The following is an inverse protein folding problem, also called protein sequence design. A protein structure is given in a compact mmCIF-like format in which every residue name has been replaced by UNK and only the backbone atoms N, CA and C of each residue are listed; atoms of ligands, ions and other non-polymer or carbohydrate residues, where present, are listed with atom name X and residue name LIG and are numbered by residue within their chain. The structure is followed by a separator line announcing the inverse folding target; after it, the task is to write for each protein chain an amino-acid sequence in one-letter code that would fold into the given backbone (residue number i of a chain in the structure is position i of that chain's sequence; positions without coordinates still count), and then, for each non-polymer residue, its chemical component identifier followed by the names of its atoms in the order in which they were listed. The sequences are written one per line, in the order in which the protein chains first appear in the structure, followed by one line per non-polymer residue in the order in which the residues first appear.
data_IF_795561647158
#
_entry.id   IF_795561647158
#
_cell.length_a   1.000
_cell.length_b   1.000
_cell.length_c   1.000
_cell.angle_alpha   90.00
_cell.angle_beta   90.00
_cell.angle_gamma   90.00
#
_symmetry.space_group_name_H-M   'P 1'
#
loop_
_entity.id
_entity.type
_entity.pdbx_description
1 polymer ?
#
# COMPACT_ATOMS: atom_id res chain seq x y z
N UNK A 1 -15.88 7.24 6.38
CA UNK A 1 -16.27 8.17 5.50
C UNK A 1 -14.95 9.05 5.42
N UNK A 2 -14.71 9.68 3.83
CA UNK A 2 -13.62 9.88 3.30
C UNK A 2 -13.68 11.54 4.19
N UNK A 3 -12.41 12.47 4.26
CA UNK A 3 -12.31 13.51 4.71
C UNK A 3 -12.93 14.72 3.90
N UNK A 4 -13.13 16.02 4.67
CA UNK A 4 -13.62 16.97 4.21
C UNK A 4 -13.32 17.20 2.83
N UNK A 5 -11.74 17.44 2.67
CA UNK A 5 -11.27 18.18 1.35
C UNK A 5 -11.05 16.88 0.54
N UNK A 6 -11.30 15.75 0.97
CA UNK A 6 -11.11 14.77 0.01
C UNK A 6 -12.85 14.66 -1.26
N UNK A 7 -13.79 14.84 -0.06
CA UNK A 7 -15.35 14.90 -0.64
C UNK A 7 -15.58 16.35 -1.48
N UNK A 8 -14.80 17.18 -0.97
CA UNK A 8 -15.60 18.76 -1.82
C UNK A 8 -14.76 19.20 -2.33
N UNK A 9 -13.15 18.62 -2.71
CA UNK A 9 -12.00 19.22 -3.26
C UNK A 9 -11.49 17.91 -4.68
N UNK A 10 -10.80 17.13 -3.56
CA UNK A 10 -10.36 15.65 -4.40
C UNK A 10 -11.35 15.53 -5.46
N UNK A 11 -12.40 14.49 -5.33
CA UNK A 11 -13.56 13.90 -5.21
C UNK A 11 -13.60 14.71 -6.80
N UNK A 12 -14.00 16.48 -6.82
CA UNK A 12 -14.59 17.18 -7.78
C UNK A 12 -13.19 17.20 -8.99
N UNK A 13 -12.45 17.24 -8.15
CA UNK A 13 -10.84 17.08 -9.17
C UNK A 13 -11.10 15.67 -10.45
N UNK A 14 -11.15 14.41 -9.40
CA UNK A 14 -10.81 13.36 -10.06
C UNK A 14 -12.37 13.41 -11.18
N UNK A 15 -13.44 13.73 -10.55
CA UNK A 15 -14.30 13.53 -11.70
C UNK A 15 -14.75 14.44 -12.88
N UNK A 16 -13.31 15.39 -13.12
CA UNK A 16 -12.76 16.63 -13.92
C UNK A 16 -13.92 17.48 -14.28
N UNK A 17 -14.54 17.91 -12.70
CA UNK A 17 -15.10 19.54 -12.47
C UNK A 17 -13.58 20.32 -11.92
N UNK A 18 -12.79 20.14 -12.07
CA UNK A 18 -11.80 20.96 -10.95
C UNK A 18 -11.70 22.26 -11.00
N UNK A 19 -12.00 22.84 -12.58
CA UNK A 19 -12.46 24.05 -13.18
C UNK A 19 -13.98 24.87 -12.60
N UNK A 20 -14.41 23.72 -11.46
CA UNK A 20 -15.83 24.63 -11.21
C UNK A 20 -14.66 25.45 -9.61
N UNK A 21 -14.23 25.04 -9.08
CA UNK A 21 -13.60 25.15 -7.51
C UNK A 21 -12.93 26.54 -7.90
N UNK A 22 -13.61 27.06 -6.81
CA UNK A 22 -13.38 29.04 -6.65
C UNK A 22 -11.75 28.77 -6.08
N UNK A 23 -11.22 29.24 -5.74
CA UNK A 23 -9.77 30.26 -5.65
C UNK A 23 -9.83 29.50 -4.12
N UNK A 24 -10.65 29.78 -3.37
CA UNK A 24 -10.68 29.89 -2.04
C UNK A 24 -10.99 28.03 -1.84
N UNK A 25 -11.08 27.27 -2.35
CA UNK A 25 -11.29 26.01 -2.25
C UNK A 25 -10.08 25.24 -1.78
N UNK A 26 -8.63 26.07 -2.53
CA UNK A 26 -7.37 25.31 -2.91
C UNK A 26 -6.62 25.99 -1.04
N UNK A 27 -5.99 25.15 -0.72
CA UNK A 27 -4.53 25.80 0.28
C UNK A 27 -3.49 26.34 -0.41
N UNK A 28 -3.52 27.73 -0.01
CA UNK A 28 -2.66 29.03 0.08
C UNK A 28 -1.32 28.75 0.08
N UNK A 29 -1.03 27.70 0.10
CA UNK A 29 0.39 27.13 0.28
C UNK A 29 0.84 26.14 -0.96
N UNK A 30 0.18 25.62 -0.81
CA UNK A 30 0.16 24.01 -2.37
C UNK A 30 -0.29 23.11 -1.34
N UNK A 31 -0.23 23.23 0.07
CA UNK A 31 -0.18 21.95 0.33
C UNK A 31 -1.47 20.84 0.69
N UNK A 32 -1.39 19.81 -0.07
CA UNK A 32 -2.51 18.85 -0.25
C UNK A 32 -2.41 17.46 0.98
N UNK A 33 -3.08 17.07 1.49
CA UNK A 33 -3.58 15.91 2.10
C UNK A 33 -2.85 14.89 1.87
N UNK A 34 -2.60 14.06 2.95
CA UNK A 34 -1.79 12.31 2.59
C UNK A 34 -2.91 11.37 2.26
N UNK A 35 -2.47 10.30 2.12
CA UNK A 35 -3.86 8.89 1.85
C UNK A 35 -5.00 8.96 0.98
N UNK A 36 -4.28 10.13 -0.05
CA UNK A 36 -5.80 10.21 -0.60
C UNK A 36 -5.84 9.35 -1.81
N UNK A 37 -5.19 8.75 -2.43
CA UNK A 37 -5.39 7.20 -3.23
C UNK A 37 -5.58 6.26 -3.02
N UNK A 38 -5.84 6.10 -1.67
CA UNK A 38 -6.89 5.58 -1.08
C UNK A 38 -8.68 5.34 -1.71
N UNK A 39 -8.91 6.62 -2.39
CA UNK A 39 -10.27 7.09 -2.31
C UNK A 39 -10.60 7.11 -3.88
N UNK A 40 -9.27 6.37 -4.33
CA UNK A 40 -9.68 6.28 -5.88
C UNK A 40 -9.98 5.27 -6.59
N UNK A 41 -9.61 4.33 -6.09
CA UNK A 41 -10.63 3.05 -5.95
C UNK A 41 -11.40 1.88 -7.52
N UNK A 42 -9.69 2.30 -8.72
CA UNK A 42 -9.86 3.00 -10.08
C UNK A 42 -10.23 1.89 -10.94
N UNK A 43 -10.49 0.55 -10.32
CA UNK A 43 -10.74 -0.87 -11.11
C UNK A 43 -10.59 -0.51 -12.17
N UNK A 44 -9.38 -0.57 -12.49
CA UNK A 44 -8.47 -0.71 -14.20
C UNK A 44 -8.61 -1.79 -14.73
N UNK A 45 -8.47 -3.11 -14.30
CA UNK A 45 -8.08 -4.44 -14.55
C UNK A 45 -8.99 -5.23 -14.44
N UNK A 46 -9.36 -6.11 -15.75
CA UNK A 46 -10.40 -7.16 -15.82
C UNK A 46 -9.65 -8.60 -14.93
N UNK A 47 -8.44 -8.64 -14.85
CA UNK A 47 -7.93 -9.45 -13.86
C UNK A 47 -6.88 -8.86 -12.87
N UNK A 48 -7.08 -10.02 -11.51
CA UNK A 48 -6.56 -9.54 -10.42
C UNK A 48 -5.42 -10.67 -9.39
N UNK A 49 -4.72 -10.58 -8.92
CA UNK A 49 -4.11 -11.09 -8.30
C UNK A 49 -5.43 -12.08 -7.20
N UNK A 50 -5.02 -13.52 -7.44
CA UNK A 50 -6.37 -14.45 -6.06
C UNK A 50 -5.15 -15.49 -5.44
N UNK A 51 -5.19 -15.26 -4.46
CA UNK A 51 -4.76 -16.14 -3.50
C UNK A 51 -4.91 -17.35 -2.80
N UNK A 52 -4.04 -18.57 -2.87
CA UNK A 52 -4.22 -20.26 -2.81
C UNK A 52 -3.69 -20.27 -1.20
N UNK A 53 -4.55 -20.10 -0.45
CA UNK A 53 -4.45 -20.03 1.03
C UNK A 53 -3.60 -21.85 1.41
N UNK A 54 -4.24 -22.71 0.42
CA UNK A 54 -3.84 -23.66 0.88
C UNK A 54 -2.21 -24.55 0.66
N UNK A 55 -2.01 -23.73 -0.77
CA UNK A 55 -0.43 -23.72 -0.80
C UNK A 55 0.29 -22.40 -0.73
N UNK A 56 0.18 -21.92 -0.17
CA UNK A 56 0.80 -20.69 0.05
C UNK A 56 1.77 -20.87 1.27
N UNK A 57 3.08 -20.97 1.32
CA UNK A 57 4.14 -20.99 1.98
C UNK A 57 4.49 -19.73 3.00
N UNK A 58 3.77 -18.62 2.86
CA UNK A 58 3.82 -17.35 3.55
C UNK A 58 5.23 -16.46 3.69
N UNK A 59 5.42 -16.87 2.24
CA UNK A 59 6.98 -15.95 2.43
C UNK A 59 7.05 -14.40 1.92
N UNK A 60 6.14 -13.84 1.35
CA UNK A 60 5.51 -12.27 1.86
C UNK A 60 6.38 -11.95 0.47
N UNK A 61 7.12 -12.71 -0.54
CA UNK A 61 7.51 -12.32 -1.72
C UNK A 61 6.54 -11.78 -2.99
N UNK A 62 5.50 -12.11 -2.82
CA UNK A 62 4.21 -11.58 -3.97
C UNK A 62 4.09 -10.00 -3.18
N UNK A 63 3.93 -9.67 -1.91
CA UNK A 63 3.66 -8.16 -1.48
C UNK A 63 4.69 -7.44 -1.59
N UNK A 64 6.03 -7.94 -1.41
CA UNK A 64 7.01 -7.72 -1.50
C UNK A 64 7.69 -6.67 -3.00
N UNK A 65 7.02 -7.36 -4.46
CA UNK A 65 7.26 -7.13 -5.40
C UNK A 65 6.50 -6.24 -6.11
N UNK A 66 5.00 -5.95 -5.09
CA UNK A 66 3.85 -5.20 -5.75
C UNK A 66 4.21 -3.73 -5.77
N UNK A 67 4.13 -3.34 -6.80
CA UNK A 67 4.23 -1.66 -7.17
C UNK A 67 3.15 -1.24 -6.92
N UNK A 68 2.35 -1.32 -6.37
CA UNK A 68 1.00 -0.34 -5.77
C UNK A 68 0.52 -0.81 -4.50
N UNK A 69 1.33 -2.07 -3.67
CA UNK A 69 0.63 -2.35 -2.48
C UNK A 69 -0.40 -2.73 -2.17
N UNK A 70 -0.81 -3.49 -3.11
CA UNK A 70 -2.32 -3.82 -3.30
C UNK A 70 -2.37 -5.52 -2.71
N UNK A 71 -0.93 -6.00 -2.36
CA UNK A 71 -1.13 -7.30 -1.63
C UNK A 71 -0.39 -7.07 -0.23
N UNK A 72 -1.79 -7.32 0.91
CA UNK A 72 -1.07 -7.01 2.09
C UNK A 72 -0.91 -8.22 2.96
N UNK A 73 0.00 -8.41 4.08
CA UNK A 73 -0.52 -9.42 5.30
C UNK A 73 -0.62 -9.40 6.70
N UNK A 74 -1.27 -9.80 7.10
CA UNK A 74 -1.57 -9.84 8.65
C UNK A 74 -1.20 -11.17 9.26
N UNK A 75 -0.55 -11.28 10.25
CA UNK A 75 -1.07 -12.34 11.33
C UNK A 75 -1.61 -12.13 12.43
N UNK A 76 -2.92 -13.30 13.03
CA UNK A 76 -3.43 -12.72 14.53
C UNK A 76 -3.67 -13.59 14.96
N UNK A 77 -4.30 -14.36 16.08
CA UNK A 77 -4.71 -14.94 16.79
C UNK A 77 -6.13 -15.74 16.46
N UNK A 78 -6.17 -16.94 15.99
CA UNK A 78 -7.66 -17.33 15.54
C UNK A 78 -9.14 -16.87 15.84
N UNK A 79 -8.75 -16.65 17.13
CA UNK A 79 -10.20 -15.87 17.97
C UNK A 79 -10.25 -14.06 17.21
N UNK A 80 -9.52 -13.84 16.14
CA UNK A 80 -10.16 -12.58 15.36
C UNK A 80 -10.86 -12.33 14.40
N UNK A 81 -11.05 -14.04 13.89
CA UNK A 81 -11.59 -14.39 12.86
C UNK A 81 -13.38 -14.84 13.40
N UNK A 82 -13.39 -14.27 14.36
CA UNK A 82 -14.90 -14.31 14.82
C UNK A 82 -16.02 -13.22 14.24
N UNK A 83 -17.21 -13.47 13.37
CA UNK A 83 -17.90 -12.49 12.91
C UNK A 83 -16.71 -12.13 11.37
N UNK A 84 -15.73 -12.88 10.97
CA UNK A 84 -15.24 -12.94 9.38
C UNK A 84 -15.75 -13.33 8.41
N UNK A 85 -16.13 -12.57 7.21
CA UNK A 85 -17.08 -12.86 5.97
C UNK A 85 -16.76 -14.01 5.27
N UNK A 86 -17.88 -14.96 4.85
CA UNK A 86 -17.66 -16.38 4.61
C UNK A 86 -16.44 -16.29 3.44
N UNK A 87 -15.82 -15.74 2.56
CA UNK A 87 -14.99 -16.15 1.57
C UNK A 87 -13.88 -15.33 1.77
N UNK A 88 -13.71 -15.15 3.66
CA UNK A 88 -12.54 -14.57 3.94
C UNK A 88 -11.46 -15.53 4.15
N UNK A 89 -10.40 -15.73 3.00
CA UNK A 89 -9.57 -16.32 3.03
C UNK A 89 -8.58 -16.28 4.38
N UNK A 90 -8.43 -17.05 4.68
CA UNK A 90 -7.19 -17.11 6.24
C UNK A 90 -6.26 -19.08 6.05
N UNK A 91 -5.12 -19.05 6.38
CA UNK A 91 -4.47 -20.45 6.53
C UNK A 91 -4.01 -20.08 7.86
N UNK A 92 -3.56 -21.93 8.46
CA UNK A 92 -3.00 -21.40 8.95
C UNK A 92 -1.17 -20.73 9.83
N UNK A 93 -0.59 -20.28 10.64
CA UNK A 93 1.01 -19.68 10.72
C UNK A 93 1.44 -21.24 11.90
N UNK A 94 2.20 -21.39 11.80
CA UNK A 94 2.61 -22.61 12.82
C UNK A 94 4.16 -21.68 12.72
N UNK A 95 3.84 -20.79 13.72
CA UNK A 95 5.25 -19.91 13.94
C UNK A 95 5.50 -20.23 15.65
N UNK A 96 6.75 -20.35 16.18
CA UNK A 96 7.40 -20.02 17.58
C UNK A 96 6.63 -19.43 18.52
N UNK A 97 6.09 -19.25 19.65
CA UNK A 97 5.90 -18.45 20.54
C UNK A 97 4.40 -17.78 20.12
N UNK A 98 3.64 -17.87 18.98
CA UNK A 98 2.73 -18.07 17.83
C UNK A 98 1.69 -19.03 17.85
N UNK A 99 0.73 -19.76 19.54
CA UNK A 99 -0.06 -20.89 19.32
C UNK A 99 -1.80 -20.11 18.70
N UNK A 100 -2.00 -21.24 17.89
CA UNK A 100 -3.15 -20.52 17.08
C UNK A 100 -3.42 -19.42 16.18
N UNK A 101 -2.17 -19.10 15.97
CA UNK A 101 -2.19 -18.07 14.90
C UNK A 101 -2.71 -18.41 13.12
N UNK A 102 -3.24 -17.65 12.61
CA UNK A 102 -3.88 -17.46 11.50
C UNK A 102 -3.10 -16.36 10.70
N UNK A 103 -2.54 -16.60 9.46
CA UNK A 103 -2.22 -15.75 8.45
C UNK A 103 -3.54 -15.36 6.99
N UNK A 104 -3.10 -14.09 6.92
CA UNK A 104 -4.06 -13.48 5.99
C UNK A 104 -3.15 -13.31 4.72
N UNK A 105 -2.93 -13.48 3.45
CA UNK A 105 -2.17 -12.21 2.66
C UNK A 105 -3.58 -11.50 1.41
N UNK A 106 -4.18 -10.64 2.27
CA UNK A 106 -5.25 -9.63 1.54
C UNK A 106 -5.37 -9.17 0.10
N UNK A 107 -5.66 -9.04 -1.23
CA UNK A 107 -5.71 -8.71 -2.15
C UNK A 107 -6.71 -7.28 -1.98
N UNK A 108 -5.72 -5.70 -2.88
CA UNK A 108 -6.87 -4.98 -2.75
C UNK A 108 -7.58 -4.97 -4.05
N UNK A 109 -8.34 -5.48 -4.40
CA UNK A 109 -9.03 -5.93 -5.92
C UNK A 109 -8.97 -4.60 -6.58
N UNK A 110 -9.60 -3.47 -6.32
CA UNK A 110 -10.15 -2.61 -6.72
C UNK A 110 -9.20 -1.43 -7.06
N UNK A 111 -7.96 -1.55 -6.57
CA UNK A 111 -6.40 -0.78 -6.80
C UNK A 111 -5.62 -1.70 -7.55
N UNK A 112 -5.82 -2.87 -7.68
CA UNK A 112 -4.75 -4.15 -8.36
C UNK A 112 -4.83 -3.89 -10.05
N UNK A 113 -3.52 -3.71 -10.52
CA UNK A 113 -3.36 -2.98 -12.08
C UNK A 113 -2.90 -4.60 -12.23
N UNK A 114 -2.71 -5.69 -12.36
CA UNK A 114 -3.04 -6.97 -12.92
C UNK A 114 -1.58 -7.50 -13.43
N UNK A 115 -0.81 -6.43 -13.20
CA UNK A 115 0.46 -6.71 -13.57
C UNK A 115 1.40 -8.40 -13.19
N UNK A 116 0.85 -9.43 -13.06
CA UNK A 116 1.60 -10.22 -12.73
C UNK A 116 2.89 -10.66 -12.00
N UNK A 117 3.52 -9.64 -11.83
CA UNK A 117 4.75 -9.62 -10.82
C UNK A 117 5.15 -10.86 -9.66
N UNK A 118 3.77 -10.73 -8.92
CA UNK A 118 3.49 -11.54 -7.49
C UNK A 118 3.29 -12.67 -8.02
N UNK A 119 3.10 -13.15 -9.13
CA UNK A 119 3.05 -14.63 -9.87
C UNK A 119 4.23 -14.82 -9.87
N UNK A 120 5.05 -14.52 -10.46
CA UNK A 120 6.68 -14.49 -11.19
C UNK A 120 7.25 -14.76 -9.83
N UNK A 121 7.22 -14.07 -9.03
CA UNK A 121 7.58 -13.96 -8.25
C UNK A 121 7.54 -15.06 -6.87
N UNK A 122 6.40 -15.95 -6.79
CA UNK A 122 6.04 -17.15 -6.08
C UNK A 122 6.91 -17.75 -6.30
N UNK A 123 7.72 -19.07 -5.73
CA UNK A 123 8.54 -19.93 -5.65
C UNK A 123 7.82 -21.24 -5.45
N UNK A 124 6.78 -21.30 -5.03
CA UNK A 124 5.30 -22.44 -5.16
C UNK A 124 5.10 -22.48 -6.66
N UNK A 125 5.17 -23.87 -6.84
CA UNK A 125 5.18 -24.71 -8.30
C UNK A 125 4.10 -25.61 -8.26
N UNK A 126 2.95 -25.75 -8.27
CA UNK A 126 1.83 -26.72 -8.39
C UNK A 126 1.94 -27.26 -9.73
N UNK A 127 2.09 -28.56 -9.93
CA UNK A 127 1.96 -29.65 -10.89
C UNK A 127 0.78 -29.58 -11.56
N UNK A 128 0.16 -29.72 -12.78
CA UNK A 128 -1.05 -29.78 -13.10
C UNK A 128 -1.31 -29.92 -14.62
N UNK A 129 -2.22 -30.20 -15.45
CA UNK A 129 -2.74 -29.84 -16.45
C UNK A 129 -2.34 -28.48 -16.89
N UNK A 130 -2.06 -27.14 -16.18
CA UNK A 130 -1.76 -25.71 -16.43
C UNK A 130 -0.81 -26.01 -14.85
N UNK A 131 0.83 -25.02 -15.14
CA UNK A 131 1.49 -24.50 -13.92
C UNK A 131 0.71 -23.49 -13.49
N UNK A 132 0.52 -23.62 -11.89
CA UNK A 132 -0.35 -22.29 -11.20
C UNK A 132 0.27 -22.42 -10.00
N UNK A 133 0.60 -21.56 -9.21
CA UNK A 133 1.46 -20.85 -7.81
C UNK A 133 0.58 -20.81 -6.65
N UNK A 134 1.01 -20.54 -5.82
CA UNK A 134 -0.34 -20.21 -4.61
C UNK A 134 -0.42 -18.88 -4.46
N UNK A 135 -0.01 -17.93 -5.68
CA UNK A 135 -1.09 -16.81 -6.31
C UNK A 135 -0.98 -16.76 -7.60
N UNK A 136 -1.79 -15.84 -8.24
CA UNK A 136 -2.35 -16.13 -9.31
C UNK A 136 -2.94 -14.81 -10.30
N UNK A 137 -3.24 -14.94 -11.66
CA UNK A 137 -3.83 -14.02 -12.01
C UNK A 137 -5.27 -14.24 -12.26
N UNK A 138 -6.60 -13.80 -11.83
CA UNK A 138 -7.79 -14.43 -12.14
C UNK A 138 -8.63 -13.39 -12.63
N UNK A 139 -9.89 -13.47 -13.16
CA UNK A 139 -10.93 -12.71 -13.43
C UNK A 139 -11.82 -11.83 -11.97
N UNK A 140 -11.72 -10.29 -11.97
CA UNK A 140 -11.84 -9.29 -11.30
C UNK A 140 -13.33 -9.77 -10.74
N UNK A 141 -14.04 -10.29 -11.73
CA UNK A 141 -15.46 -10.60 -11.30
C UNK A 141 -15.69 -12.11 -11.48
N UNK A 142 -16.60 -12.33 -10.72
CA UNK A 142 -17.33 -11.71 -9.58
C UNK A 142 -16.60 -11.37 -8.84
N UNK A 143 -15.66 -11.68 -8.22
CA UNK A 143 -14.68 -11.37 -6.56
C UNK A 143 -15.01 -10.24 -6.06
N UNK A 144 -15.42 -9.19 -6.74
CA UNK A 144 -15.08 -7.93 -6.33
C UNK A 144 -15.66 -7.39 -5.13
N UNK A 145 -17.33 -8.05 -5.28
CA UNK A 145 -18.04 -7.55 -4.41
C UNK A 145 -17.41 -7.98 -2.98
N UNK A 146 -17.07 -10.00 -2.69
CA UNK A 146 -16.88 -10.37 -1.87
C UNK A 146 -15.09 -9.78 -1.38
N UNK A 147 -14.77 -9.52 -2.10
CA UNK A 147 -12.95 -8.33 -1.74
C UNK A 147 -13.64 -7.56 -1.30
N UNK A 148 -14.81 -6.36 -1.37
CA UNK A 148 -14.74 -5.44 -0.37
C UNK A 148 -15.23 -5.60 0.76
N UNK A 149 -16.16 -6.67 0.97
CA UNK A 149 -16.53 -7.35 2.19
C UNK A 149 -15.08 -7.48 3.08
N UNK A 150 -14.42 -8.39 2.55
CA UNK A 150 -12.98 -9.05 3.35
C UNK A 150 -11.75 -7.79 3.24
N UNK A 151 -11.84 -7.18 2.72
CA UNK A 151 -11.32 -5.84 2.77
C UNK A 151 -11.40 -5.41 3.83
N UNK A 152 -12.42 -4.74 4.02
CA UNK A 152 -13.35 -3.99 5.27
C UNK A 152 -12.94 -4.92 6.96
N UNK A 153 -13.23 -6.30 6.29
CA UNK A 153 -12.98 -7.46 7.56
C UNK A 153 -11.07 -7.08 8.15
N UNK A 154 -10.45 -7.60 6.72
CA UNK A 154 -8.92 -7.32 7.31
C UNK A 154 -8.57 -5.83 7.57
N UNK A 155 -8.69 -4.77 7.34
CA UNK A 155 -8.46 -3.77 7.88
C UNK A 155 -8.88 -3.33 9.42
N UNK A 156 -10.15 -4.14 9.60
CA UNK A 156 -10.87 -4.30 11.11
C UNK A 156 -9.79 -4.80 12.30
N UNK A 157 -8.70 -5.88 11.44
CA UNK A 157 -7.71 -6.77 12.16
C UNK A 157 -6.40 -6.14 12.89
N UNK A 158 -5.82 -6.06 13.40
CA UNK A 158 -4.83 -5.52 14.07
C UNK A 158 -3.66 -5.42 13.50
N UNK A 159 -3.12 -4.07 13.39
CA UNK A 159 -1.74 -4.29 12.70
C UNK A 159 -0.74 -4.98 13.40
N UNK A 160 0.28 -5.46 13.03
CA UNK A 160 1.23 -6.69 13.45
C UNK A 160 2.14 -5.55 14.01
N UNK A 161 2.60 -6.09 15.62
CA UNK A 161 3.46 -5.03 16.36
C UNK A 161 4.81 -5.01 15.47
N UNK A 162 5.83 -4.13 15.50
CA UNK A 162 6.48 -4.19 14.76
C UNK A 162 7.79 -4.87 15.63
N UNK A 163 7.34 -4.77 17.01
CA UNK A 163 8.60 -5.33 17.74
C UNK A 163 9.15 -6.84 17.43
N UNK A 164 7.64 -7.33 16.97
CA UNK A 164 7.21 -8.84 16.68
C UNK A 164 8.20 -8.76 15.01
N UNK A 165 8.44 -7.89 14.47
CA UNK A 165 8.68 -8.14 13.18
C UNK A 165 10.20 -8.12 13.19
N UNK A 166 10.79 -9.24 11.70
CA UNK A 166 12.48 -9.12 11.80
C UNK A 166 12.22 -8.52 10.43
N UNK A 167 13.07 -7.64 10.60
CA UNK A 167 13.73 -6.23 9.63
C UNK A 167 14.20 -6.71 8.42
N UNK A 168 15.18 -7.33 9.01
CA UNK A 168 16.28 -8.47 8.32
C UNK A 168 15.85 -9.41 7.27
N UNK A 169 13.95 -9.35 6.94
CA UNK A 169 13.90 -10.59 5.75
C UNK A 169 12.55 -10.09 5.19
N UNK A 170 12.54 -10.54 3.92
CA UNK A 170 11.47 -10.20 3.54
C UNK A 170 10.21 -10.33 3.89
N UNK A 171 9.89 -11.45 4.49
CA UNK A 171 8.80 -11.98 5.09
C UNK A 171 8.37 -11.25 6.09
N UNK A 172 9.41 -10.86 7.19
CA UNK A 172 8.99 -10.11 8.51
C UNK A 172 8.42 -8.53 8.43
N UNK A 173 9.21 -7.78 7.23
CA UNK A 173 9.17 -6.49 6.47
C UNK A 173 7.73 -6.63 5.77
N UNK A 174 6.99 -7.79 4.96
CA UNK A 174 5.53 -8.10 4.89
C UNK A 174 4.54 -7.81 5.91
N UNK A 175 4.69 -7.93 6.90
CA UNK A 175 3.81 -7.71 7.92
C UNK A 175 3.68 -6.30 8.39
N UNK A 176 4.52 -5.15 7.87
CA UNK A 176 4.09 -3.81 8.27
C UNK A 176 3.25 -3.29 7.25
N UNK A 177 3.10 -2.22 7.46
CA UNK A 177 2.05 -1.36 6.97
C UNK A 177 2.20 -0.62 5.91
N UNK A 178 2.36 -0.70 4.75
CA UNK A 178 2.52 0.22 3.13
C UNK A 178 2.21 1.33 3.52
N UNK A 179 3.62 2.81 3.82
CA UNK A 179 3.16 4.26 3.79
C UNK A 179 3.21 4.72 2.30
N UNK A 180 2.98 4.06 1.21
CA UNK A 180 3.07 4.31 -0.18
C UNK A 180 2.13 3.72 -0.81
N UNK A 181 1.33 3.51 -1.28
CA UNK A 181 -0.22 2.85 -1.96
C UNK A 181 -1.06 3.32 -2.95
N UNK A 182 -1.36 2.94 -3.88
CA UNK A 182 -2.32 2.49 -4.60
C UNK A 182 -1.78 3.85 -5.67
N UNK A 183 -0.48 4.33 -6.04
CA UNK A 183 0.43 5.21 -6.94
C UNK A 183 -0.18 5.29 -8.24
N UNK A 184 -0.33 6.36 -9.10
CA UNK A 184 -0.29 5.97 -10.01
C UNK A 184 0.57 5.99 -11.58
N UNK A 185 1.67 4.90 -11.05
CA UNK A 185 2.73 4.28 -11.36
C UNK A 185 2.05 3.20 -12.54
N UNK A 186 2.81 2.94 -13.55
CA UNK A 186 2.80 1.95 -14.18
C UNK A 186 2.48 0.43 -13.86
N UNK A 187 1.50 0.32 -13.96
CA UNK A 187 1.23 -1.61 -14.22
C UNK A 187 2.72 -2.35 -13.56
N UNK A 188 3.51 -2.73 -13.06
CA UNK A 188 4.32 -3.76 -13.21
C UNK A 188 5.98 -2.75 -12.73
N UNK A 189 5.81 -1.22 -12.74
CA UNK A 189 6.78 -0.13 -12.29
C UNK A 189 7.66 -0.50 -11.80
N UNK A 190 9.10 -0.63 -11.76
CA UNK A 190 10.12 -0.78 -11.20
C UNK A 190 10.63 -0.14 -10.35
N UNK A 191 10.04 1.10 -9.75
CA UNK A 191 10.84 1.94 -8.49
C UNK A 191 10.39 1.76 -7.71
N UNK A 192 8.91 1.94 -7.60
CA UNK A 192 7.42 1.76 -6.30
C UNK A 192 7.74 0.75 -4.89
N UNK A 193 8.21 -0.22 -5.64
CA UNK A 193 8.52 -1.42 -4.75
C UNK A 193 9.23 -1.61 -3.45
N UNK A 194 10.48 0.06 -4.27
CA UNK A 194 11.44 0.25 -3.16
C UNK A 194 11.19 1.55 -2.48
N UNK A 195 10.02 2.62 -2.36
CA UNK A 195 9.57 3.42 -2.31
C UNK A 195 8.76 2.54 -1.07
N UNK A 196 7.81 1.66 -1.39
CA UNK A 196 7.19 0.87 -0.30
C UNK A 196 7.57 0.61 0.63
N UNK A 197 8.59 -0.27 0.27
CA UNK A 197 9.37 -0.92 1.44
C UNK A 197 10.63 0.03 2.22
N UNK A 198 10.92 1.08 1.76
CA UNK A 198 11.24 2.41 2.36
C UNK A 198 10.26 3.16 3.47
N UNK A 199 9.29 2.80 3.06
CA UNK A 199 8.19 3.23 3.55
C UNK A 199 7.60 2.33 4.99
N UNK A 200 7.73 1.09 4.71
CA UNK A 200 7.59 0.15 5.79
C UNK A 200 8.52 0.12 6.85
N UNK A 201 9.47 0.66 6.45
CA UNK A 201 10.81 0.10 7.70
C UNK A 201 10.96 1.66 8.31
N UNK A 202 10.83 3.01 7.48
CA UNK A 202 11.39 3.90 8.04
C UNK A 202 10.04 5.24 8.16
N UNK A 203 9.00 4.95 7.31
CA UNK A 203 7.78 6.13 6.94
C UNK A 203 7.04 6.69 8.31
N UNK A 204 7.54 6.27 9.92
CA UNK A 204 6.74 6.61 10.89
C UNK A 204 7.53 8.06 11.29
N UNK A 205 9.05 8.15 10.43
CA UNK A 205 9.91 9.58 10.49
C UNK A 205 10.90 9.84 9.08
N UNK A 206 10.23 9.22 8.00
CA UNK A 206 10.36 9.90 7.27
C UNK A 206 10.05 10.61 6.49
N UNK A 207 11.84 11.37 5.67
CA UNK A 207 11.15 12.93 5.33
C UNK A 207 11.82 12.75 3.96
N UNK A 208 10.83 12.88 2.29
CA UNK A 208 11.37 12.60 1.43
C UNK A 208 11.19 14.29 0.39
N UNK A 209 12.60 14.24 -0.01
CA UNK A 209 13.00 15.36 -0.80
C UNK A 209 13.16 14.79 -1.97
N UNK A 210 11.84 14.79 -3.08
CA UNK A 210 11.96 14.30 -4.45
C UNK A 210 12.19 14.89 -5.28
N UNK A 211 13.09 14.27 -6.39
CA UNK A 211 13.25 15.42 -7.66
C UNK A 211 12.41 15.38 -8.60
N UNK A 212 11.95 15.76 -9.53
CA UNK A 212 11.29 15.99 -10.69
C UNK A 212 11.83 14.84 -11.59
N UNK A 213 10.63 14.00 -11.87
CA UNK A 213 10.95 12.98 -12.64
C UNK A 213 9.27 11.59 -12.24
N UNK A 214 9.56 10.23 -13.22
CA UNK A 214 8.62 9.65 -12.75
C UNK A 214 8.18 9.62 -11.21
N UNK A 215 9.40 9.60 -10.25
CA UNK A 215 8.60 9.29 -8.74
C UNK A 215 8.16 11.04 -8.40
N UNK A 216 8.18 11.61 -8.73
CA UNK A 216 7.37 13.18 -8.58
C UNK A 216 6.10 13.05 -9.50
N UNK A 217 6.15 12.49 -10.09
CA UNK A 217 4.46 12.19 -10.94
C UNK A 217 3.66 11.29 -10.44
N UNK A 218 4.13 9.83 -10.03
CA UNK A 218 3.61 8.95 -9.58
C UNK A 218 2.94 9.38 -7.63
N UNK A 219 4.21 9.86 -7.20
CA UNK A 219 4.44 10.31 -5.87
C UNK A 219 3.50 11.45 -5.24
N UNK A 220 3.21 12.52 -6.37
CA UNK A 220 2.81 13.59 -5.86
C UNK A 220 1.86 14.41 -7.24
N UNK A 221 1.64 13.70 -8.52
CA UNK A 221 0.15 14.17 -9.11
C UNK A 221 -1.14 14.41 -8.57
N UNK A 222 -0.96 15.76 -8.43
CA UNK A 222 -2.57 16.01 -7.97
C UNK A 222 -3.71 15.49 -8.26
N UNK A 223 -4.72 15.53 -7.99
CA UNK A 223 -5.39 15.46 -6.85
C UNK A 223 -5.47 14.53 -6.00
N UNK A 224 -4.57 13.52 -5.81
CA UNK A 224 -4.28 12.20 -5.28
C UNK A 224 -2.65 11.97 -4.86
N UNK A 225 -2.57 11.39 -3.99
CA UNK A 225 -1.18 11.40 -3.22
C UNK A 225 -0.91 10.11 -2.63
N UNK A 226 -0.09 9.16 -3.21
CA UNK A 226 0.30 7.88 -2.76
C UNK A 226 0.72 7.70 -1.26
N UNK A 227 1.62 8.34 -0.63
CA UNK A 227 2.25 8.96 0.29
C UNK A 227 1.00 8.94 1.88
N UNK A 228 0.91 7.42 2.89
CA UNK A 228 -0.14 7.40 3.43
C UNK A 228 0.43 7.38 4.85
N UNK A 229 -0.80 7.78 6.34
CA UNK A 229 0.18 7.59 7.34
C UNK A 229 0.13 6.19 8.04
N UNK A 230 0.36 6.18 9.31
CA UNK A 230 -0.06 4.92 9.72
C UNK A 230 -1.15 5.16 10.99
N UNK A 231 -1.47 3.90 11.92
CA UNK A 231 -2.47 4.68 12.70
C UNK A 231 -2.50 5.26 14.27
N UNK A 232 -0.82 6.09 13.97
CA UNK A 232 -0.74 6.82 15.10
C UNK A 232 -0.86 8.48 14.35
N UNK A 233 -1.08 8.62 12.82
CA UNK A 233 -1.39 9.71 12.10
C UNK A 233 0.14 9.77 11.69
N UNK A 234 1.29 8.96 12.15
CA UNK A 234 2.63 9.24 11.38
C UNK A 234 3.12 8.67 10.12
N UNK A 235 3.42 9.69 9.36
CA UNK A 235 4.01 9.59 7.41
C UNK A 235 5.26 9.85 7.09
N UNK A 236 5.46 9.42 5.75
CA UNK A 236 6.28 10.21 5.35
C UNK A 236 5.77 11.41 4.88
N UNK A 237 7.01 12.70 5.15
CA UNK A 237 6.47 14.42 5.30
C UNK A 237 7.52 13.90 3.67
N UNK A 238 6.31 13.98 2.59
CA UNK A 238 6.98 14.47 0.91
C UNK A 238 6.97 15.81 0.54
N UNK A 239 8.01 16.04 -0.18
CA UNK A 239 7.76 17.11 -0.96
C UNK A 239 9.30 17.50 -2.47
N UNK A 240 8.36 17.96 -3.39
CA UNK A 240 9.46 17.81 -4.49
C UNK A 240 8.98 19.91 -4.97
N UNK A 241 10.71 19.73 -4.83
CA UNK A 241 11.34 20.92 -5.06
C UNK A 241 11.66 21.39 -6.40
N UNK A 242 12.55 21.36 -7.19
CA UNK A 242 12.86 21.32 -8.50
C UNK A 242 13.40 20.07 -9.43
N UNK A 243 13.74 19.88 -10.52
CA UNK A 243 14.26 18.73 -10.82
C UNK A 243 15.98 18.92 -10.73
N UNK A 244 16.51 19.68 -10.46
CA UNK A 244 18.20 20.69 -10.31
C UNK A 244 18.53 20.35 -8.99
N UNK A 245 17.76 20.47 -8.20
CA UNK A 245 18.21 21.23 -6.85
C UNK A 245 17.77 20.11 -5.73
N UNK A 246 17.55 18.76 -6.06
CA UNK A 246 17.17 17.82 -5.05
C UNK A 246 17.92 17.46 -3.79
N UNK A 247 19.48 17.55 -4.20
CA UNK A 247 20.00 16.88 -3.18
C UNK A 247 20.32 18.40 -2.17
N UNK A 248 20.52 19.44 -2.66
CA UNK A 248 20.74 20.65 -2.00
C UNK A 248 19.54 20.68 -1.02
N UNK A 249 17.83 20.47 -1.72
CA UNK A 249 17.01 20.66 -1.43
C UNK A 249 16.71 19.40 0.26
N UNK A 250 17.28 18.61 0.15
CA UNK A 250 17.11 17.24 0.72
C UNK A 250 18.19 17.95 2.10
N UNK A 251 19.47 18.47 1.84
CA UNK A 251 20.13 18.87 2.58
C UNK A 251 19.77 20.03 3.49
N UNK A 252 18.87 20.85 3.40
CA UNK A 252 18.29 21.93 3.66
C UNK A 252 17.50 21.10 4.94
N UNK A 253 16.44 20.17 4.63
CA UNK A 253 16.00 19.72 5.76
C UNK A 253 16.58 18.69 6.49
N UNK A 254 17.70 18.19 6.12
CA UNK A 254 18.88 17.61 7.26
C UNK A 254 19.17 18.67 8.31
N UNK A 255 19.75 19.96 7.69
CA UNK A 255 20.52 20.86 8.33
C UNK A 255 19.39 21.41 9.43
N UNK A 256 18.28 21.75 9.36
CA UNK A 256 16.60 22.07 9.98
C UNK A 256 16.70 20.96 11.40
N UNK A 257 16.53 19.83 10.85
CA UNK A 257 16.37 18.69 11.58
C UNK A 257 17.76 18.66 12.84
N UNK A 258 19.06 19.03 12.50
CA UNK A 258 19.93 19.25 13.44
C UNK A 258 19.68 20.11 14.14
N UNK A 259 19.29 21.29 13.89
CA UNK A 259 18.67 22.45 14.85
C UNK A 259 17.87 22.27 15.57
N UNK A 260 16.52 21.38 15.07
CA UNK A 260 15.34 21.15 15.91
C UNK A 260 15.71 20.02 17.05
N UNK A 261 16.66 19.34 16.71
CA UNK A 261 17.24 18.76 17.97
C UNK A 261 17.95 19.24 19.48
N UNK A 262 18.33 20.51 19.05
CA UNK A 262 19.47 21.61 19.42
C UNK A 262 18.51 21.97 20.89
N UNK A 263 16.98 22.39 20.23
CA UNK A 263 15.96 23.40 21.14
C UNK A 263 15.08 22.28 21.95
#
# INVERSE_FOLDING_TARGET
SAPEFVRSVTAEMMAGRGNLLPVSALPVDGTYPSGTTAYEKRNISETVAVWDSDSCIQCGNCAFVCPHSVIRSKFYDGSQLAGAPAEFGSAPLDAVGLPNARFTLQVYTEDCTGCGLCVEACPVVLPGPTITKAINLGPAEPRMLAERENIGFFESLPTNDRSRVDFGTVRGTQFLDPLFEFSGACAGCGETPYLKLLSQLFGDRLMVANATGCSSIYGGSLPTTPWTTNADGRGPAWSNSLFEDNAEFGLGFRLASDVHVQL
#
